data_IF_196322988791
#
_entry.id   IF_196322988791
#
_cell.length_a   1.000
_cell.length_b   1.000
_cell.length_c   1.000
_cell.angle_alpha   90.00
_cell.angle_beta   90.00
_cell.angle_gamma   90.00
#
_symmetry.space_group_name_H-M   'P 1'
#
loop_
_entity.id
_entity.type
_entity.pdbx_description
1 polymer ?
#
# COMPACT_ATOMS: atom_id res chain seq x y z
N UNK A 1 -40.99 -27.91 -56.09
CA UNK A 1 -42.03 -28.26 -55.03
C UNK A 1 -41.77 -29.27 -54.18
N UNK A 2 -42.23 -29.14 -52.69
CA UNK A 2 -41.75 -29.56 -51.86
C UNK A 2 -42.37 -30.81 -50.49
N UNK A 3 -42.53 -31.37 -49.77
CA UNK A 3 -42.71 -32.00 -49.00
C UNK A 3 -41.83 -32.17 -47.65
N UNK A 4 -42.01 -31.35 -46.70
CA UNK A 4 -43.09 -31.00 -45.56
C UNK A 4 -42.80 -32.13 -44.61
N UNK A 5 -41.97 -31.74 -43.56
CA UNK A 5 -43.05 -32.75 -42.15
C UNK A 5 -42.46 -31.32 -41.10
N UNK A 6 -43.39 -30.79 -40.07
CA UNK A 6 -43.59 -29.63 -39.35
C UNK A 6 -43.78 -29.80 -37.85
N UNK A 7 -43.28 -28.03 -37.09
CA UNK A 7 -43.49 -28.22 -35.67
C UNK A 7 -42.75 -28.78 -34.72
N UNK A 8 -42.08 -28.47 -33.64
CA UNK A 8 -42.60 -27.90 -32.54
C UNK A 8 -41.79 -27.01 -32.18
N UNK A 9 -41.99 -25.33 -32.11
CA UNK A 9 -41.40 -24.17 -31.25
C UNK A 9 -41.72 -24.75 -29.99
N UNK A 10 -40.66 -24.77 -29.02
CA UNK A 10 -40.96 -23.88 -27.92
C UNK A 10 -40.36 -22.77 -27.46
N UNK A 11 -40.68 -21.38 -26.95
CA UNK A 11 -39.77 -20.48 -26.98
C UNK A 11 -40.29 -20.35 -25.01
N UNK A 12 -38.64 -20.61 -24.93
CA UNK A 12 -38.32 -20.83 -23.13
C UNK A 12 -37.27 -19.36 -22.80
N UNK A 13 -38.11 -17.83 -22.61
CA UNK A 13 -37.39 -16.72 -21.94
C UNK A 13 -36.78 -17.24 -20.90
N UNK A 14 -35.81 -17.19 -20.84
CA UNK A 14 -34.98 -16.55 -19.37
C UNK A 14 -35.65 -15.49 -18.78
N UNK A 15 -36.61 -15.84 -17.77
CA UNK A 15 -36.80 -14.70 -16.88
C UNK A 15 -35.56 -14.50 -16.10
N UNK A 16 -35.26 -12.71 -16.20
CA UNK A 16 -34.03 -12.31 -14.86
C UNK A 16 -34.29 -13.28 -13.65
N UNK A 17 -33.02 -14.44 -13.62
CA UNK A 17 -33.12 -15.02 -12.30
C UNK A 17 -32.44 -13.76 -10.98
N UNK A 18 -33.60 -13.36 -10.07
CA UNK A 18 -33.24 -12.57 -9.08
C UNK A 18 -32.78 -13.50 -7.99
N UNK A 19 -31.32 -13.25 -7.91
CA UNK A 19 -30.22 -14.02 -6.50
C UNK A 19 -30.49 -13.34 -5.66
N UNK A 20 -31.76 -13.93 -4.96
CA UNK A 20 -31.68 -13.74 -3.18
C UNK A 20 -29.90 -13.88 -2.52
N UNK A 21 -29.22 -13.63 -1.60
CA UNK A 21 -28.00 -13.65 -1.27
C UNK A 21 -28.52 -14.20 0.26
N UNK A 22 -27.88 -15.33 1.37
CA UNK A 22 -27.69 -15.99 2.10
C UNK A 22 -26.95 -14.75 3.33
N UNK A 23 -28.12 -14.66 4.14
CA UNK A 23 -28.12 -13.61 5.08
C UNK A 23 -26.27 -13.52 5.61
N UNK A 24 -25.56 -12.81 5.31
CA UNK A 24 -24.25 -12.66 5.85
C UNK A 24 -24.16 -11.96 7.59
N UNK A 25 -25.68 -11.24 7.78
CA UNK A 25 -25.66 -10.69 9.24
C UNK A 25 -25.66 -11.64 10.42
N UNK A 26 -26.10 -12.50 10.42
CA UNK A 26 -26.65 -13.68 11.61
C UNK A 26 -25.35 -14.21 11.63
N UNK A 27 -23.91 -14.49 11.77
CA UNK A 27 -22.80 -15.13 11.98
C UNK A 27 -22.50 -13.68 12.24
N UNK A 28 -22.17 -13.00 12.41
CA UNK A 28 -21.33 -11.91 13.20
C UNK A 28 -21.91 -11.54 14.42
N UNK A 29 -23.39 -11.37 14.08
CA UNK A 29 -23.89 -10.84 15.93
C UNK A 29 -23.60 -11.81 16.13
N UNK A 30 -23.73 -13.35 16.29
CA UNK A 30 -23.38 -14.66 17.04
C UNK A 30 -21.73 -14.57 17.78
N UNK A 31 -20.66 -14.14 17.28
CA UNK A 31 -19.73 -13.99 17.51
C UNK A 31 -19.15 -12.70 18.24
N UNK A 32 -20.54 -11.28 17.70
CA UNK A 32 -20.22 -10.31 18.80
C UNK A 32 -20.49 -10.46 20.29
N UNK A 33 -21.56 -11.41 20.23
CA UNK A 33 -22.57 -11.53 21.63
C UNK A 33 -21.48 -12.84 22.33
N UNK A 34 -21.26 -13.40 21.65
CA UNK A 34 -19.30 -14.56 22.53
C UNK A 34 -18.30 -13.95 23.03
N UNK A 35 -18.62 -12.49 22.57
CA UNK A 35 -16.83 -11.74 22.75
C UNK A 35 -17.18 -10.53 23.33
N UNK A 36 -18.46 -10.13 24.15
CA UNK A 36 -18.15 -9.02 24.79
C UNK A 36 -20.04 -8.88 25.96
N UNK A 37 -20.64 -10.20 25.99
CA UNK A 37 -21.65 -9.90 27.06
C UNK A 37 -22.35 -9.04 26.53
N UNK A 38 -23.40 -8.92 27.62
CA UNK A 38 -24.99 -8.60 27.38
C UNK A 38 -25.29 -7.18 27.59
N UNK A 39 -24.37 -6.26 27.44
CA UNK A 39 -23.87 -4.85 27.49
C UNK A 39 -23.32 -4.28 26.70
N UNK A 40 -24.09 -3.69 25.07
CA UNK A 40 -24.12 -2.66 24.37
C UNK A 40 -24.92 -3.22 23.25
N UNK A 41 -26.61 -2.84 23.78
CA UNK A 41 -27.39 -3.45 22.31
C UNK A 41 -28.86 -2.29 22.50
N UNK A 42 -28.65 -1.34 23.58
CA UNK A 42 -29.42 -0.02 23.33
C UNK A 42 -29.29 0.98 23.70
N UNK A 43 -29.19 1.08 22.19
CA UNK A 43 -28.39 2.46 21.43
C UNK A 43 -28.49 2.52 20.10
N UNK A 44 -29.20 1.78 19.47
CA UNK A 44 -29.70 2.39 17.86
C UNK A 44 -30.37 2.46 17.36
N UNK A 45 -31.28 3.91 17.54
CA UNK A 45 -32.32 3.83 16.67
C UNK A 45 -31.81 4.59 15.55
N UNK A 46 -32.70 4.41 14.11
CA UNK A 46 -32.05 5.04 13.02
C UNK A 46 -32.74 6.50 12.55
N UNK A 47 -32.03 7.64 12.53
CA UNK A 47 -32.69 9.02 11.80
C UNK A 47 -32.07 8.96 10.60
N UNK A 48 -33.51 9.63 9.79
CA UNK A 48 -34.01 9.46 7.96
C UNK A 48 -33.35 10.84 7.86
N UNK A 49 -32.74 11.37 6.65
CA UNK A 49 -32.89 12.43 6.31
C UNK A 49 -33.72 13.36 6.17
N UNK A 50 -34.08 14.68 6.92
CA UNK A 50 -34.56 15.45 6.06
C UNK A 50 -33.95 17.16 5.97
N UNK A 51 -34.17 18.17 5.03
CA UNK A 51 -33.60 19.24 4.83
C UNK A 51 -34.33 20.36 6.19
N UNK A 52 -33.83 21.16 6.51
CA UNK A 52 -34.59 22.52 7.47
C UNK A 52 -33.38 23.63 7.41
N UNK A 53 -33.36 24.88 6.48
CA UNK A 53 -32.98 25.95 6.85
C UNK A 53 -33.51 26.95 7.66
N UNK A 54 -33.35 27.81 8.25
CA UNK A 54 -34.11 29.18 9.30
C UNK A 54 -34.18 28.24 10.72
N UNK A 55 -34.55 28.77 11.62
CA UNK A 55 -34.45 30.31 12.03
C UNK A 55 -34.06 30.85 13.27
N UNK A 56 -32.92 32.01 13.69
CA UNK A 56 -33.13 32.79 14.92
C UNK A 56 -33.93 32.30 15.69
N UNK A 57 -33.02 31.89 16.86
CA UNK A 57 -34.54 32.34 18.26
C UNK A 57 -34.15 31.93 19.31
N UNK A 58 -34.28 32.62 20.36
CA UNK A 58 -33.58 32.74 22.12
C UNK A 58 -34.26 31.73 22.67
N UNK A 59 -33.44 31.36 23.93
CA UNK A 59 -34.52 31.84 24.81
C UNK A 59 -33.49 30.42 26.14
N UNK A 60 -33.46 31.39 27.01
CA UNK A 60 -33.09 30.83 28.78
C UNK A 60 -31.90 29.94 29.37
N UNK A 61 -31.50 30.61 30.24
CA UNK A 61 -30.69 29.88 31.35
C UNK A 61 -31.23 29.39 32.21
N UNK A 62 -30.96 28.09 32.61
CA UNK A 62 -31.39 27.96 34.39
C UNK A 62 -30.55 26.76 34.92
N UNK A 63 -29.62 26.97 36.35
CA UNK A 63 -29.71 25.78 36.83
C UNK A 63 -27.81 25.41 36.50
N UNK A 64 -27.03 25.97 37.45
CA UNK A 64 -25.75 25.29 37.83
C UNK A 64 -25.30 26.01 39.00
N UNK A 65 -26.12 26.28 39.77
CA UNK A 65 -25.40 26.73 41.40
C UNK A 65 -24.68 25.65 41.72
N UNK A 66 -23.97 25.82 42.65
CA UNK A 66 -23.24 24.87 43.91
C UNK A 66 -21.77 24.79 43.90
N UNK A 67 -20.77 25.43 44.37
CA UNK A 67 -19.72 25.37 45.32
C UNK A 67 -18.50 25.07 44.47
N UNK A 68 -17.16 26.33 44.18
CA UNK A 68 -16.17 26.86 44.93
C UNK A 68 -15.18 25.62 45.36
N UNK A 69 -14.19 25.62 46.07
CA UNK A 69 -12.86 26.94 45.24
C UNK A 69 -11.93 26.14 45.80
N UNK A 70 -10.64 26.24 45.01
CA UNK A 70 -8.95 26.13 45.85
C UNK A 70 -7.88 25.35 44.64
N UNK A 71 -6.85 26.39 44.78
CA UNK A 71 -6.36 27.89 44.78
C UNK A 71 -4.86 27.30 44.02
N UNK A 72 -4.95 28.77 43.27
CA UNK A 72 -3.61 28.97 42.56
C UNK A 72 -3.82 30.36 42.96
N UNK A 73 -1.82 30.61 43.58
CA UNK A 73 -1.34 32.01 42.77
C UNK A 73 0.21 32.36 42.20
N UNK A 74 0.03 33.18 41.93
CA UNK A 74 1.88 33.72 41.10
C UNK A 74 2.05 33.18 40.05
N UNK A 75 2.18 34.02 39.46
CA UNK A 75 2.55 35.73 38.71
C UNK A 75 3.99 35.99 39.12
N UNK A 76 4.83 36.61 38.60
CA UNK A 76 5.36 37.70 37.25
C UNK A 76 6.59 37.65 37.29
N UNK A 77 7.03 38.33 35.93
CA UNK A 77 7.10 39.67 35.45
C UNK A 77 7.62 39.98 34.01
N UNK A 78 7.56 39.95 33.14
CA UNK A 78 7.34 41.89 32.40
C UNK A 78 8.69 41.65 31.95
N UNK A 79 8.72 42.30 30.14
CA UNK A 79 7.62 43.40 29.61
C UNK A 79 7.65 43.34 28.27
N UNK A 80 6.95 43.20 26.77
CA UNK A 80 7.16 43.73 25.78
C UNK A 80 6.16 43.52 24.66
N UNK A 81 5.32 44.46 25.47
CA UNK A 81 3.66 45.29 24.71
C UNK A 81 4.23 45.57 22.85
N UNK A 82 3.84 45.22 22.37
CA UNK A 82 2.14 44.67 21.42
C UNK A 82 2.22 43.70 20.32
N UNK A 83 0.93 44.02 19.50
CA UNK A 83 -0.83 44.12 19.70
C UNK A 83 -1.48 43.47 19.18
N UNK A 84 -2.43 43.55 18.41
CA UNK A 84 -3.95 42.51 18.00
C UNK A 84 -3.56 42.74 16.18
N UNK A 85 -4.63 41.73 15.39
CA UNK A 85 -5.57 40.96 15.55
C UNK A 85 -5.92 39.98 14.54
N UNK A 86 -6.81 38.48 14.18
CA UNK A 86 -7.56 38.24 15.38
C UNK A 86 -8.22 36.35 15.06
N UNK A 87 -8.07 36.05 15.80
CA UNK A 87 -9.00 34.71 15.98
C UNK A 87 -9.11 33.51 14.77
N UNK A 88 -9.47 32.43 14.71
CA UNK A 88 -9.76 31.56 16.01
C UNK A 88 -9.69 30.16 16.06
N UNK A 89 -9.77 29.47 16.95
CA UNK A 89 -8.92 27.67 17.08
C UNK A 89 -9.98 27.16 18.16
N UNK A 90 -10.92 26.29 18.25
CA UNK A 90 -11.24 25.32 18.53
C UNK A 90 -12.05 24.47 17.59
N UNK A 91 -12.27 22.94 17.71
CA UNK A 91 -11.51 21.90 18.77
C UNK A 91 -10.69 21.18 18.64
N UNK A 92 -9.84 20.48 19.30
CA UNK A 92 -9.24 18.86 19.29
C UNK A 92 -8.53 18.64 20.97
N UNK A 93 -9.72 17.30 20.84
CA UNK A 93 -9.69 16.03 22.11
C UNK A 93 -10.20 15.13 21.32
N UNK A 94 -9.81 13.52 21.39
CA UNK A 94 -9.00 13.24 22.23
C UNK A 94 -8.37 11.82 21.87
N UNK A 95 -6.85 11.69 21.29
CA UNK A 95 -6.03 10.53 20.96
C UNK A 95 -4.54 10.43 21.74
N UNK A 96 -4.50 9.88 22.39
CA UNK A 96 -3.18 9.79 23.24
C UNK A 96 -2.47 8.70 22.55
N UNK A 97 -1.50 9.18 21.74
CA UNK A 97 -0.53 8.33 21.35
C UNK A 97 1.03 8.67 21.45
N UNK A 98 1.45 8.97 22.43
CA UNK A 98 2.45 9.73 22.73
C UNK A 98 3.95 8.84 22.36
N UNK A 99 4.19 8.40 21.01
CA UNK A 99 5.35 7.95 21.50
C UNK A 99 6.91 8.17 20.11
N UNK A 100 6.87 9.78 19.59
CA UNK A 100 8.12 10.62 19.06
C UNK A 100 8.83 11.00 20.02
N UNK A 101 9.80 10.51 19.83
CA UNK A 101 10.90 11.43 20.51
C UNK A 101 11.85 11.83 19.52
N UNK A 102 11.50 13.13 18.85
CA UNK A 102 12.65 13.57 17.56
C UNK A 102 13.75 14.41 18.77
N UNK A 103 14.85 14.04 18.30
CA UNK A 103 16.26 14.48 18.78
C UNK A 103 16.67 15.91 17.73
N UNK A 104 16.25 16.85 18.25
CA UNK A 104 17.15 17.64 17.94
C UNK A 104 18.79 18.08 18.40
N UNK A 105 19.22 17.71 17.33
CA UNK A 105 21.08 18.04 17.65
C UNK A 105 21.22 19.77 18.10
N UNK A 106 21.27 19.71 19.08
CA UNK A 106 22.06 21.09 19.48
C UNK A 106 23.83 20.79 19.29
N UNK A 107 24.11 21.94 19.06
CA UNK A 107 26.02 21.85 18.17
C UNK A 107 26.53 22.04 19.89
N UNK A 108 27.27 21.58 20.38
CA UNK A 108 28.37 22.41 21.68
C UNK A 108 29.70 22.32 21.03
N UNK A 109 30.43 23.32 20.72
CA UNK A 109 31.38 23.71 19.95
C UNK A 109 32.22 23.71 21.94
N UNK A 110 33.52 22.74 21.60
CA UNK A 110 34.88 23.30 22.54
C UNK A 110 36.02 22.73 21.52
N UNK A 111 37.12 23.54 21.14
CA UNK A 111 38.19 23.04 20.31
C UNK A 111 39.21 21.81 20.93
N UNK A 112 39.53 21.30 20.17
CA UNK A 112 41.17 20.76 20.19
C UNK A 112 41.54 20.17 19.55
N UNK A 113 43.14 20.84 19.06
CA UNK A 113 43.63 20.17 17.84
C UNK A 113 44.28 18.71 17.98
N UNK A 114 44.10 18.27 17.36
CA UNK A 114 45.21 17.79 15.92
C UNK A 114 45.06 16.47 15.12
N UNK A 115 45.76 16.37 14.05
CA UNK A 115 46.13 15.26 13.19
C UNK A 115 44.92 15.12 12.19
N UNK A 116 45.10 15.14 11.03
CA UNK A 116 44.45 15.03 10.17
C UNK A 116 43.71 13.26 9.32
N UNK A 117 42.57 12.60 9.30
CA UNK A 117 42.27 11.50 8.45
C UNK A 117 41.56 12.19 7.20
N UNK A 118 41.27 12.04 6.14
CA UNK A 118 40.35 12.39 5.18
C UNK A 118 39.60 11.64 5.10
N UNK A 119 38.42 12.14 6.52
CA UNK A 119 36.86 11.37 6.01
C UNK A 119 36.24 11.74 5.30
N UNK A 120 36.20 11.35 4.18
CA UNK A 120 35.03 11.32 2.70
C UNK A 120 33.67 11.26 4.04
N UNK A 121 33.13 11.43 4.06
CA UNK A 121 31.46 11.40 5.49
C UNK A 121 30.92 10.43 4.04
N UNK A 122 31.28 9.28 4.60
CA UNK A 122 30.30 8.47 4.22
C UNK A 122 29.01 8.07 4.70
N UNK A 123 28.06 8.78 3.60
CA UNK A 123 26.51 9.22 4.22
C UNK A 123 26.07 7.61 4.50
N UNK A 124 26.15 7.67 5.68
CA UNK A 124 25.15 5.98 6.59
C UNK A 124 24.54 5.41 5.79
N UNK A 125 24.55 4.25 5.54
CA UNK A 125 23.85 3.01 4.37
C UNK A 125 22.43 3.16 4.93
N UNK A 126 21.12 3.62 4.12
CA UNK A 126 20.15 3.67 4.30
C UNK A 126 19.53 2.61 4.52
N UNK A 127 20.25 1.44 4.34
CA UNK A 127 19.54 -0.41 4.80
C UNK A 127 20.88 -0.66 5.11
N UNK A 128 20.45 -1.58 6.31
CA UNK A 128 21.65 -2.60 7.23
C UNK A 128 21.12 -3.74 6.93
N UNK A 129 21.87 -4.31 5.91
CA UNK A 129 21.99 -5.85 5.73
C UNK A 129 23.20 -7.03 6.88
N UNK A 130 23.53 -6.07 7.80
CA UNK A 130 24.86 -6.79 8.53
C UNK A 130 24.28 -7.93 9.18
N UNK A 131 23.26 -7.43 10.17
CA UNK A 131 22.71 -8.25 11.43
C UNK A 131 21.81 -9.34 10.00
N UNK A 132 21.51 -9.37 8.88
CA UNK A 132 20.73 -10.08 7.91
C UNK A 132 22.04 -11.04 7.49
N UNK A 133 23.07 -10.74 6.81
CA UNK A 133 24.32 -12.01 6.67
C UNK A 133 24.92 -12.42 7.91
N UNK A 134 24.78 -11.76 9.24
CA UNK A 134 25.39 -12.64 10.23
C UNK A 134 24.96 -13.47 10.68
N UNK A 135 23.62 -13.12 10.86
CA UNK A 135 22.39 -14.11 11.90
C UNK A 135 21.50 -14.85 11.01
N UNK A 136 20.99 -13.94 9.72
CA UNK A 136 19.75 -14.53 9.02
C UNK A 136 19.81 -15.16 7.69
N UNK A 137 21.28 -14.75 7.11
CA UNK A 137 21.72 -15.78 5.63
C UNK A 137 21.73 -17.43 5.97
N UNK A 138 21.30 -18.32 5.18
CA UNK A 138 21.24 -19.33 5.32
C UNK A 138 22.76 -19.76 4.57
N UNK A 139 23.49 -20.37 5.55
CA UNK A 139 24.95 -20.76 5.09
C UNK A 139 25.08 -21.96 3.90
N UNK A 140 24.12 -22.37 3.53
CA UNK A 140 24.41 -23.22 2.06
C UNK A 140 23.80 -22.54 0.93
N UNK A 141 23.55 -21.11 1.08
CA UNK A 141 23.10 -19.92 0.16
C UNK A 141 23.81 -19.12 -0.54
N UNK A 142 24.47 -19.12 -1.58
CA UNK A 142 25.49 -17.86 -1.87
C UNK A 142 24.99 -16.68 -1.70
N UNK A 143 25.80 -15.74 -1.60
CA UNK A 143 25.53 -14.12 -1.18
C UNK A 143 24.77 -13.33 -1.69
N UNK A 144 23.29 -13.70 -1.24
CA UNK A 144 22.03 -12.52 -1.40
C UNK A 144 22.37 -10.98 -2.17
N UNK A 145 22.24 -10.42 -3.40
CA UNK A 145 22.23 -9.20 -3.00
C UNK A 145 22.22 -8.33 -2.57
N UNK A 146 22.27 -7.00 -1.86
CA UNK A 146 21.88 -6.29 -1.61
C UNK A 146 20.30 -5.37 -2.41
N UNK A 147 20.96 -5.82 -3.58
CA UNK A 147 19.69 -5.14 -4.58
C UNK A 147 18.62 -5.90 -4.33
N UNK A 148 18.75 -7.39 -4.39
CA UNK A 148 17.79 -8.24 -4.18
C UNK A 148 17.24 -8.28 -2.81
N UNK A 149 18.07 -8.15 -1.55
CA UNK A 149 17.02 -7.43 -0.41
C UNK A 149 16.59 -6.60 -0.04
N UNK A 150 16.64 -5.41 -0.90
CA UNK A 150 15.97 -4.25 -0.63
C UNK A 150 14.97 -4.43 -1.56
N UNK A 151 14.78 -5.10 -2.64
CA UNK A 151 13.61 -5.07 -3.72
C UNK A 151 12.48 -5.86 -2.87
N UNK A 152 13.19 -7.00 -1.95
CA UNK A 152 12.09 -7.71 -1.49
C UNK A 152 11.25 -7.18 -0.31
N UNK A 153 12.16 -6.38 0.42
CA UNK A 153 11.60 -5.78 1.70
C UNK A 153 10.48 -4.81 1.02
N UNK A 154 10.94 -4.32 -0.24
CA UNK A 154 9.63 -3.24 -0.76
C UNK A 154 8.50 -3.93 -1.07
N UNK A 155 8.96 -5.28 -1.86
CA UNK A 155 7.62 -6.51 -2.54
C UNK A 155 7.25 -6.79 -0.90
N UNK A 156 7.71 -7.02 0.31
CA UNK A 156 7.22 -7.62 1.13
C UNK A 156 6.16 -6.56 1.94
N UNK A 157 6.59 -5.24 1.81
CA UNK A 157 5.53 -4.21 2.66
C UNK A 157 4.59 -3.96 1.53
N UNK A 158 4.27 -3.58 0.41
CA UNK A 158 3.56 -4.38 -0.65
C UNK A 158 2.11 -5.72 -0.69
N UNK A 159 2.91 -6.67 -0.75
CA UNK A 159 2.15 -8.02 -0.53
C UNK A 159 2.55 -9.15 0.39
N UNK A 160 3.37 -8.94 1.48
CA UNK A 160 3.74 -9.84 2.63
C UNK A 160 2.64 -9.51 3.19
N UNK A 161 2.65 -10.47 4.60
CA UNK A 161 1.87 -10.47 5.63
C UNK A 161 2.57 -11.27 7.13
N UNK A 162 2.78 -10.56 8.08
CA UNK A 162 3.30 -10.60 9.35
C UNK A 162 1.69 -10.92 9.77
N UNK A 163 1.78 -12.42 10.52
CA UNK A 163 0.57 -13.36 11.14
C UNK A 163 1.32 -14.52 12.25
N UNK A 164 0.03 -14.43 13.15
CA UNK A 164 0.43 -14.85 14.54
C UNK A 164 -0.84 -15.94 14.48
N UNK A 165 -0.94 -17.05 14.34
CA UNK A 165 -1.90 -18.08 14.26
C UNK A 165 -2.21 -19.38 15.66
N UNK A 166 -3.23 -19.59 16.08
CA UNK A 166 -3.31 -20.32 17.04
C UNK A 166 -3.15 -21.83 16.25
N UNK A 167 -2.47 -22.94 16.53
CA UNK A 167 -2.06 -23.90 16.26
C UNK A 167 -2.99 -25.43 17.17
N UNK A 168 -4.30 -25.87 16.84
CA UNK A 168 -4.76 -26.39 17.60
C UNK A 168 -4.23 -28.47 17.73
N UNK A 169 -4.15 -29.27 18.54
CA UNK A 169 -4.11 -30.73 17.90
C UNK A 169 -5.37 -31.44 17.63
N UNK A 170 -5.69 -32.81 17.49
CA UNK A 170 -6.95 -33.62 16.77
C UNK A 170 -8.01 -33.58 17.51
N UNK A 171 -7.93 -33.43 18.83
CA UNK A 171 -8.82 -33.16 19.62
C UNK A 171 -9.00 -31.64 19.66
N UNK A 172 -8.52 -30.35 18.81
CA UNK A 172 -9.10 -29.23 18.76
C UNK A 172 -8.92 -27.90 20.27
N UNK A 173 -7.85 -28.83 21.04
CA UNK A 173 -7.27 -28.26 22.10
C UNK A 173 -6.59 -27.24 21.61
N UNK A 174 -5.85 -26.14 21.89
CA UNK A 174 -5.27 -25.22 21.79
C UNK A 174 -3.64 -25.31 22.30
N UNK A 175 -2.68 -25.52 21.53
CA UNK A 175 -1.71 -26.39 21.51
C UNK A 175 -0.77 -24.93 21.68
N UNK A 176 -0.18 -24.53 20.69
CA UNK A 176 1.32 -23.46 20.39
C UNK A 176 0.43 -22.47 19.74
N UNK A 177 0.59 -21.26 19.91
CA UNK A 177 0.61 -19.59 18.92
C UNK A 177 1.72 -20.15 18.02
N UNK A 178 1.74 -19.89 16.77
CA UNK A 178 2.97 -19.88 15.36
C UNK A 178 3.04 -18.72 15.05
N UNK A 179 4.67 -18.10 14.83
CA UNK A 179 4.78 -17.17 14.14
C UNK A 179 4.54 -17.49 12.56
N UNK A 180 4.47 -16.78 11.56
CA UNK A 180 4.41 -16.84 10.14
C UNK A 180 4.28 -15.55 9.58
N UNK A 181 5.54 -15.52 8.50
CA UNK A 181 5.33 -14.80 7.35
C UNK A 181 4.83 -15.29 6.05
N UNK A 182 4.42 -14.67 5.61
CA UNK A 182 3.57 -14.96 3.79
C UNK A 182 3.81 -13.99 2.86
N UNK A 183 4.35 -14.27 1.46
CA UNK A 183 3.89 -13.33 0.74
C UNK A 183 3.35 -14.35 -0.55
N UNK A 184 1.57 -13.55 -1.06
CA UNK A 184 1.15 -14.34 -1.76
C UNK A 184 0.58 -13.95 -3.40
N UNK A 185 0.80 -14.57 -4.18
CA UNK A 185 0.97 -13.89 -6.00
C UNK A 185 0.22 -14.75 -6.81
N UNK A 186 -0.55 -14.18 -7.88
CA UNK A 186 -0.68 -15.15 -9.05
C UNK A 186 0.30 -15.32 -9.43
N UNK A 187 1.53 -14.84 -9.78
CA UNK A 187 2.44 -15.88 -10.54
C UNK A 187 3.67 -16.62 -9.44
N UNK A 188 3.64 -17.85 -10.17
CA UNK A 188 3.99 -18.71 -9.09
C UNK A 188 6.03 -18.68 -9.58
N UNK A 189 6.72 -18.10 -10.70
CA UNK A 189 8.20 -17.68 -10.70
C UNK A 189 8.24 -16.88 -9.86
N UNK A 190 7.74 -15.90 -9.33
CA UNK A 190 8.29 -14.89 -8.37
C UNK A 190 8.36 -15.50 -6.72
N UNK A 191 7.60 -16.17 -6.48
CA UNK A 191 7.42 -16.95 -5.15
C UNK A 191 8.38 -18.23 -5.68
N UNK A 192 8.90 -18.84 -6.41
CA UNK A 192 9.85 -19.99 -6.41
C UNK A 192 10.68 -19.01 -6.14
N UNK A 193 10.92 -18.03 -6.95
CA UNK A 193 12.43 -17.21 -7.04
C UNK A 193 12.68 -16.58 -5.76
N UNK A 194 11.63 -16.48 -4.91
CA UNK A 194 12.04 -16.12 -3.37
C UNK A 194 12.45 -17.05 -2.83
N UNK A 195 11.75 -18.20 -2.87
CA UNK A 195 11.90 -19.19 -2.09
C UNK A 195 13.93 -19.42 -2.19
N UNK A 196 13.82 -20.08 -3.71
CA UNK A 196 15.08 -20.39 -4.25
C UNK A 196 16.44 -19.39 -3.16
N UNK A 197 15.91 -18.10 -4.10
CA UNK A 197 16.86 -17.24 -3.22
C UNK A 197 17.54 -16.82 -1.99
N UNK A 198 16.13 -17.24 -1.10
CA UNK A 198 16.20 -17.53 0.79
C UNK A 198 16.96 -18.57 1.36
N UNK A 199 17.01 -19.94 0.25
CA UNK A 199 17.07 -21.07 0.56
C UNK A 199 16.14 -21.62 1.61
N UNK A 200 15.24 -21.09 2.10
CA UNK A 200 14.62 -21.43 3.24
C UNK A 200 12.72 -20.80 2.77
N UNK A 201 11.77 -21.81 3.40
CA UNK A 201 10.44 -21.43 3.34
C UNK A 201 9.59 -22.04 2.25
N UNK A 202 8.48 -22.28 2.52
CA UNK A 202 7.71 -23.67 1.69
C UNK A 202 7.00 -22.73 0.64
N UNK A 203 6.47 -23.13 -0.83
CA UNK A 203 5.96 -22.88 -2.06
C UNK A 203 4.73 -23.67 -1.60
N UNK A 204 3.51 -23.33 -1.81
CA UNK A 204 1.85 -23.84 -2.16
C UNK A 204 1.49 -22.84 -3.07
N UNK A 205 0.28 -23.89 -3.16
CA UNK A 205 -0.57 -22.71 -4.41
C UNK A 205 -1.96 -23.31 -3.12
N UNK A 206 -3.07 -22.24 -3.56
CA UNK A 206 -4.53 -22.22 -3.49
C UNK A 206 -5.36 -21.22 -3.84
N UNK A 207 -6.57 -22.06 -4.05
CA UNK A 207 -7.72 -21.59 -5.07
C UNK A 207 -8.51 -20.48 -4.22
N UNK A 208 -9.05 -19.51 -4.99
CA UNK A 208 -9.55 -18.04 -4.84
C UNK A 208 -10.48 -17.82 -5.68
N UNK A 209 -11.49 -17.88 -5.76
CA UNK A 209 -12.56 -17.67 -6.86
C UNK A 209 -12.04 -17.86 -8.26
N UNK A 210 -11.68 -18.98 -8.40
CA UNK A 210 -11.44 -19.44 -9.72
C UNK A 210 -9.64 -19.38 -10.19
N UNK A 211 -9.19 -18.81 -9.48
CA UNK A 211 -7.94 -18.33 -9.87
C UNK A 211 -6.81 -18.92 -8.29
N UNK A 212 -6.05 -19.66 -9.03
CA UNK A 212 -4.77 -20.22 -8.71
C UNK A 212 -4.32 -18.82 -8.19
N UNK A 213 -3.59 -19.27 -6.56
CA UNK A 213 -2.33 -18.12 -6.52
C UNK A 213 -1.42 -19.13 -5.65
N UNK A 214 0.07 -18.62 -5.74
CA UNK A 214 0.98 -19.38 -4.84
C UNK A 214 1.60 -18.05 -3.90
N UNK A 215 2.31 -19.37 -2.67
CA UNK A 215 2.02 -18.36 -1.39
C UNK A 215 3.69 -19.25 -1.18
N UNK A 216 4.62 -18.15 -0.49
CA UNK A 216 5.77 -18.61 0.01
C UNK A 216 5.39 -18.48 1.57
N UNK A 217 5.91 -18.85 2.06
CA UNK A 217 5.59 -19.07 3.71
C UNK A 217 6.49 -19.51 4.74
N UNK A 218 6.89 -18.90 5.87
CA UNK A 218 8.26 -19.31 6.79
C UNK A 218 7.31 -19.14 8.00
N UNK A 219 7.49 -20.69 8.34
CA UNK A 219 6.95 -21.13 9.59
C UNK A 219 7.68 -21.35 10.60
N UNK A 220 9.03 -22.15 10.16
CA UNK A 220 10.22 -22.79 10.95
C UNK A 220 10.54 -21.55 11.97
N UNK A 221 10.89 -22.09 13.85
CA UNK A 221 11.62 -21.22 14.78
C UNK A 221 12.57 -20.35 13.82
N UNK A 222 13.41 -21.31 13.43
CA UNK A 222 15.14 -20.79 13.07
C UNK A 222 15.03 -20.13 11.49
N UNK A 223 13.79 -19.89 10.36
CA UNK A 223 13.74 -19.25 9.46
C UNK A 223 12.71 -18.10 9.71
N UNK A 224 12.24 -18.43 10.64
CA UNK A 224 11.37 -17.01 10.71
C UNK A 224 12.48 -16.06 12.08
N UNK A 225 13.37 -16.59 12.53
CA UNK A 225 14.30 -15.61 13.09
C UNK A 225 15.10 -15.20 12.45
N UNK A 226 15.52 -15.76 11.28
CA UNK A 226 16.54 -15.19 10.44
C UNK A 226 16.20 -14.22 9.28
N UNK A 227 14.75 -14.16 8.96
CA UNK A 227 14.50 -12.89 8.48
C UNK A 227 13.49 -12.16 9.11
N UNK A 228 13.61 -11.75 10.56
CA UNK A 228 13.07 -10.88 10.78
C UNK A 228 14.26 -9.81 11.46
N UNK A 229 15.90 -10.46 11.10
CA UNK A 229 17.43 -10.06 11.08
C UNK A 229 17.04 -9.08 9.96
N UNK A 230 16.67 -9.41 8.86
CA UNK A 230 16.39 -8.81 7.20
C UNK A 230 15.37 -7.41 7.51
N UNK A 231 14.37 -7.74 8.28
CA UNK A 231 13.13 -6.43 8.48
C UNK A 231 13.64 -5.55 9.27
N UNK A 232 14.34 -5.68 10.38
CA UNK A 232 14.43 -5.14 11.64
C UNK A 232 15.54 -3.92 11.00
N UNK A 233 14.82 -2.48 11.79
CA UNK A 233 15.50 -1.26 10.93
C UNK A 233 15.30 -1.07 9.48
N UNK A 234 14.82 -2.02 8.68
CA UNK A 234 15.17 -1.70 7.30
C UNK A 234 13.41 -1.57 6.65
N UNK A 235 12.48 -1.68 7.15
CA UNK A 235 11.08 -1.04 7.14
C UNK A 235 10.81 0.02 7.10
N UNK A 236 10.01 0.51 5.58
CA UNK A 236 9.38 1.77 5.54
C UNK A 236 7.68 2.33 5.99
N UNK A 237 7.02 1.31 5.59
CA UNK A 237 5.73 1.77 5.52
C UNK A 237 5.62 1.67 7.30
N UNK A 238 4.95 2.54 8.18
CA UNK A 238 4.45 2.80 9.60
C UNK A 238 3.93 1.64 9.62
N UNK A 239 2.66 1.13 9.00
CA UNK A 239 1.99 -0.29 9.29
C UNK A 239 2.54 -1.35 9.27
N UNK A 240 3.41 -1.41 8.82
CA UNK A 240 4.38 -2.97 8.34
C UNK A 240 5.07 -2.50 9.86
N UNK A 241 6.19 -1.54 9.80
CA UNK A 241 7.17 -1.27 11.27
C UNK A 241 5.86 -1.53 12.55
N UNK A 242 4.26 -1.45 12.86
CA UNK A 242 4.18 -1.85 13.64
C UNK A 242 3.25 -3.25 14.00
N UNK A 243 2.94 -3.53 12.27
CA UNK A 243 2.99 -5.38 12.58
C UNK A 243 4.13 -5.92 12.76
N UNK A 244 5.22 -5.36 12.19
CA UNK A 244 6.74 -6.16 12.37
C UNK A 244 6.52 -6.53 14.15
N UNK A 245 6.38 -5.26 14.64
CA UNK A 245 7.23 -4.93 16.29
C UNK A 245 6.12 -5.53 17.06
N UNK A 246 5.01 -5.97 16.67
CA UNK A 246 3.59 -6.90 17.35
C UNK A 246 4.38 -8.17 17.11
N UNK A 247 4.28 -8.40 15.80
CA UNK A 247 5.06 -9.62 15.67
C UNK A 247 5.95 -10.10 15.94
N UNK A 248 7.06 -9.27 16.49
CA UNK A 248 8.00 -9.88 17.60
C UNK A 248 7.51 -10.09 19.09
N UNK A 249 7.13 -9.09 19.06
CA UNK A 249 6.58 -9.13 20.93
C UNK A 249 5.68 -10.52 20.82
N UNK A 250 4.86 -11.36 20.05
CA UNK A 250 4.48 -12.38 20.30
C UNK A 250 5.35 -13.43 20.17
N UNK A 251 6.54 -13.51 19.16
CA UNK A 251 7.79 -14.05 19.41
C UNK A 251 7.94 -14.43 20.77
N UNK A 252 8.58 -12.79 21.09
CA UNK A 252 9.65 -12.61 22.58
C UNK A 252 8.90 -13.92 23.57
N UNK A 253 7.40 -13.39 23.42
CA UNK A 253 6.38 -14.50 24.59
C UNK A 253 6.57 -16.14 24.36
N UNK A 254 7.35 -16.50 23.44
CA UNK A 254 7.92 -17.72 23.27
C UNK A 254 9.56 -18.44 23.14
N UNK A 255 10.30 -16.90 23.83
CA UNK A 255 11.46 -17.54 24.11
C UNK A 255 12.08 -17.50 22.70
N UNK A 256 12.30 -16.61 21.38
CA UNK A 256 12.19 -16.43 19.97
C UNK A 256 13.03 -14.70 19.97
N UNK A 257 13.76 -14.68 19.06
CA UNK A 257 14.24 -13.18 19.10
C UNK A 257 15.05 -12.79 20.24
N UNK A 258 15.74 -13.87 20.70
CA UNK A 258 16.95 -13.61 21.83
C UNK A 258 18.04 -12.82 20.94
N UNK A 259 19.17 -12.41 21.80
CA UNK A 259 20.50 -11.74 21.94
C UNK A 259 20.99 -12.40 20.83
N UNK A 260 21.62 -11.85 19.53
CA UNK A 260 22.09 -10.41 19.42
C UNK A 260 20.54 -9.44 19.00
N UNK A 261 19.48 -10.63 18.70
CA UNK A 261 18.63 -9.65 17.99
C UNK A 261 17.76 -8.73 19.03
N UNK A 262 18.25 -6.87 17.68
CA UNK A 262 17.86 -6.18 18.31
C UNK A 262 16.27 -5.32 17.76
N UNK A 263 15.42 -5.17 18.75
CA UNK A 263 13.88 -5.23 18.39
C UNK A 263 13.83 -3.72 18.17
N UNK A 264 14.32 -2.98 18.76
CA UNK A 264 14.41 -1.58 18.99
C UNK A 264 15.55 -0.89 17.94
N UNK A 265 16.03 -1.53 17.02
CA UNK A 265 17.11 -1.18 16.01
C UNK A 265 16.19 -0.03 15.35
N UNK A 266 16.93 1.25 15.25
CA UNK A 266 16.52 2.56 13.98
C UNK A 266 15.41 2.37 12.88
N UNK A 267 14.37 2.93 12.57
CA UNK A 267 14.11 2.41 10.64
C UNK A 267 14.70 3.92 10.48
N UNK A 268 15.76 3.25 9.43
CA UNK A 268 16.88 4.62 8.94
C UNK A 268 16.47 4.15 7.18
N UNK A 269 15.89 3.24 7.09
CA UNK A 269 15.23 3.20 5.68
C UNK A 269 14.49 4.19 5.05
N UNK A 270 14.69 4.43 3.66
CA UNK A 270 14.06 5.35 3.30
C UNK A 270 14.07 5.38 1.68
N UNK A 271 13.08 6.12 1.18
CA UNK A 271 12.57 6.18 0.13
C UNK A 271 13.29 6.73 -1.26
N UNK A 272 13.93 5.94 -2.00
CA UNK A 272 15.14 6.60 -2.50
C UNK A 272 15.58 6.35 -4.04
N UNK A 273 16.39 7.20 -4.85
CA UNK A 273 17.08 6.66 -6.23
C UNK A 273 18.00 5.66 -6.53
N UNK A 274 18.72 5.71 -4.95
CA UNK A 274 19.97 5.03 -4.38
C UNK A 274 19.70 3.80 -3.74
N UNK A 275 18.57 2.84 -3.87
CA UNK A 275 18.64 1.57 -3.42
C UNK A 275 16.95 1.09 -4.09
N UNK A 276 16.78 -0.39 -4.17
CA UNK A 276 15.86 -1.23 -4.90
C UNK A 276 14.67 -1.11 -4.19
N UNK A 277 14.49 -0.68 -2.95
CA UNK A 277 13.24 -0.49 -1.94
C UNK A 277 11.55 -0.48 -3.19
N UNK A 278 11.77 0.61 -3.25
CA UNK A 278 10.67 1.39 -4.66
C UNK A 278 10.27 0.51 -6.22
N UNK A 279 11.47 -0.47 -6.53
CA UNK A 279 11.28 -1.53 -7.51
C UNK A 279 10.48 -2.30 -6.85
N UNK A 280 10.68 -2.75 -5.71
CA UNK A 280 9.81 -3.98 -5.08
C UNK A 280 8.40 -3.73 -4.66
N UNK A 281 8.35 -2.41 -4.07
CA UNK A 281 6.97 -1.89 -3.72
C UNK A 281 6.25 -1.79 -5.25
N UNK A 282 6.88 -1.35 -6.05
CA UNK A 282 6.25 -0.88 -7.39
C UNK A 282 6.03 -2.37 -8.14
N UNK A 283 6.45 -3.31 -7.85
CA UNK A 283 5.76 -4.93 -8.19
C UNK A 283 4.81 -5.37 -7.55
N UNK A 284 4.49 -5.09 -6.13
CA UNK A 284 3.31 -5.37 -5.51
C UNK A 284 2.06 -4.36 -6.12
N UNK A 285 2.59 -3.10 -5.77
CA UNK A 285 1.33 -1.58 -5.70
C UNK A 285 1.28 -0.96 -7.14
N UNK A 286 2.35 -0.81 -8.15
CA UNK A 286 2.89 -0.12 -8.85
C UNK A 286 1.38 -0.60 -10.28
N UNK A 287 1.13 0.21 -11.07
CA UNK A 287 0.40 0.36 -12.16
C UNK A 287 0.77 1.56 -13.40
N UNK A 288 0.99 0.41 -14.48
CA UNK A 288 1.41 1.24 -15.65
C UNK A 288 0.45 0.98 -17.03
N UNK A 289 0.02 2.30 -16.97
CA UNK A 289 -1.14 2.29 -17.59
C UNK A 289 -1.18 2.97 -18.48
N UNK A 290 -1.99 3.04 -20.28
CA UNK A 290 -2.36 4.23 -21.24
C UNK A 290 -3.50 3.48 -21.95
N UNK A 291 -3.94 4.76 -22.17
CA UNK A 291 -5.61 4.51 -23.24
C UNK A 291 -5.59 5.83 -24.02
N UNK A 292 -6.84 5.62 -24.86
CA UNK A 292 -7.25 6.25 -25.87
C UNK A 292 -8.44 6.77 -25.59
N UNK A 293 -8.42 8.29 -25.08
CA UNK A 293 -10.07 9.01 -24.93
C UNK A 293 -10.03 9.59 -26.37
N UNK A 294 -11.57 9.84 -26.48
CA UNK A 294 -12.28 10.34 -27.48
C UNK A 294 -12.28 11.72 -26.89
N UNK A 295 -12.06 13.24 -27.28
CA UNK A 295 -12.44 14.23 -26.68
C UNK A 295 -13.75 14.55 -26.23
N UNK A 296 -14.01 15.56 -25.26
CA UNK A 296 -15.34 15.58 -24.38
C UNK A 296 -16.49 15.56 -25.31
N UNK A 297 -15.70 16.70 -26.62
CA UNK A 297 -17.41 16.99 -27.64
C UNK A 297 -17.70 16.02 -28.02
N UNK A 298 -16.48 15.46 -29.19
CA UNK A 298 -16.79 14.21 -29.60
C UNK A 298 -17.66 13.10 -29.31
N UNK A 299 -17.16 13.09 -27.71
CA UNK A 299 -17.92 11.78 -26.96
C UNK A 299 -19.56 12.20 -27.36
N UNK A 300 -19.91 13.12 -26.79
CA UNK A 300 -21.15 13.87 -26.97
C UNK A 300 -21.74 13.51 -28.03
N UNK A 301 -21.40 13.85 -29.01
CA UNK A 301 -21.70 13.78 -30.72
C UNK A 301 -21.94 11.92 -30.89
N UNK A 302 -20.82 11.38 -30.94
CA UNK A 302 -20.68 9.73 -30.68
C UNK A 302 -22.09 9.31 -30.01
N UNK A 303 -22.42 9.71 -28.95
CA UNK A 303 -23.65 9.54 -28.47
C UNK A 303 -25.39 9.26 -29.29
N UNK A 304 -24.92 10.43 -30.46
CA UNK A 304 -26.04 10.18 -31.50
C UNK A 304 -25.72 10.10 -32.84
N UNK A 305 -25.21 9.58 -33.31
CA UNK A 305 -24.30 8.86 -34.62
C UNK A 305 -24.26 7.73 -34.77
N UNK A 306 -23.94 6.75 -35.79
CA UNK A 306 -23.38 5.44 -36.01
C UNK A 306 -22.29 5.49 -36.71
N UNK A 307 -21.34 6.72 -36.73
CA UNK A 307 -19.65 7.09 -37.27
C UNK A 307 -18.79 6.21 -36.13
N UNK A 308 -18.24 4.98 -37.86
CA UNK A 308 -17.05 4.31 -37.62
C UNK A 308 -16.07 4.28 -38.29
N UNK A 309 -15.05 5.84 -38.46
CA UNK A 309 -14.18 5.71 -38.81
C UNK A 309 -13.26 5.60 -37.94
N UNK A 310 -11.92 5.34 -37.67
CA UNK A 310 -10.88 5.28 -37.08
C UNK A 310 -10.05 5.90 -36.70
N UNK A 311 -10.41 7.25 -36.93
CA UNK A 311 -9.77 8.39 -37.19
C UNK A 311 -10.38 9.77 -36.34
N UNK A 312 -10.86 9.62 -35.17
CA UNK A 312 -11.00 11.23 -34.49
C UNK A 312 -9.91 11.12 -33.95
N UNK A 313 -9.91 12.47 -33.44
CA UNK A 313 -8.68 12.52 -32.70
C UNK A 313 -8.23 12.56 -31.23
N UNK A 314 -8.25 11.11 -31.05
CA UNK A 314 -8.72 10.64 -29.47
C UNK A 314 -6.73 11.19 -29.05
N UNK A 315 -6.90 11.35 -27.69
CA UNK A 315 -5.96 11.82 -26.57
C UNK A 315 -5.91 10.87 -26.31
N UNK A 316 -4.43 10.60 -26.15
CA UNK A 316 -3.49 9.59 -25.49
C UNK A 316 -3.04 9.71 -23.87
N UNK A 317 -3.93 9.25 -23.35
CA UNK A 317 -3.44 9.24 -21.68
C UNK A 317 -2.89 7.98 -21.48
N UNK A 318 -1.25 8.43 -20.82
CA UNK A 318 -0.39 7.18 -20.45
C UNK A 318 -0.26 7.90 -18.92
N UNK A 319 -0.27 7.27 -17.67
CA UNK A 319 0.12 7.70 -16.47
C UNK A 319 0.67 5.82 -15.84
N UNK A 320 1.90 6.40 -14.99
CA UNK A 320 2.26 5.36 -13.55
C UNK A 320 1.11 5.85 -12.87
N UNK A 321 0.64 5.09 -11.58
CA UNK A 321 -0.05 5.09 -10.57
C UNK A 321 0.80 4.09 -9.65
N UNK A 322 0.46 4.66 -8.46
CA UNK A 322 0.70 4.03 -7.15
C UNK A 322 -0.01 4.14 -5.91
N UNK A 323 -0.96 3.07 -5.60
CA UNK A 323 -1.63 2.66 -4.50
C UNK A 323 -1.55 2.31 -3.20
N UNK A 324 -1.52 2.65 -1.89
CA UNK A 324 -1.52 2.31 -1.10
C UNK A 324 -2.93 2.67 0.07
N UNK A 325 -3.30 1.10 0.93
CA UNK A 325 -4.29 1.99 1.93
C UNK A 325 -3.28 2.78 3.25
N UNK A 326 -4.16 3.65 3.48
CA UNK A 326 -3.97 4.75 4.33
C UNK A 326 -4.72 4.43 5.48
N UNK A 327 -3.84 4.02 6.16
CA UNK A 327 -4.23 2.93 7.93
C UNK A 327 -3.13 3.61 9.11
N UNK A 328 -1.70 3.53 8.48
CA UNK A 328 -1.21 4.34 9.22
C UNK A 328 -0.10 5.46 8.58
N UNK A 329 -0.97 6.54 7.65
CA UNK A 329 -0.11 7.66 7.27
C UNK A 329 1.01 7.48 6.07
N UNK A 330 0.87 6.12 5.69
CA UNK A 330 1.06 5.93 4.30
C UNK A 330 1.18 7.15 3.33
N UNK A 331 0.04 7.88 2.96
CA UNK A 331 0.05 8.94 2.47
C UNK A 331 1.50 10.11 2.26
N UNK A 332 1.97 9.81 3.74
CA UNK A 332 3.29 10.66 4.02
C UNK A 332 4.29 9.75 2.91
N UNK A 333 4.50 8.25 3.05
CA UNK A 333 4.98 7.82 2.26
C UNK A 333 5.29 8.19 0.44
N UNK A 334 4.08 8.17 0.46
CA UNK A 334 3.43 8.36 -0.90
C UNK A 334 3.68 9.69 -1.65
N UNK A 335 3.59 10.78 -0.49
CA UNK A 335 3.83 12.20 -0.99
C UNK A 335 5.37 12.08 -1.01
N UNK A 336 6.22 11.79 -0.13
CA UNK A 336 7.86 11.42 -0.60
C UNK A 336 8.31 10.84 -2.08
N UNK A 337 7.39 10.08 -2.66
CA UNK A 337 8.14 9.08 -3.50
C UNK A 337 7.54 10.07 -4.59
N UNK A 338 6.27 10.57 -4.66
CA UNK A 338 5.52 11.98 -5.38
C UNK A 338 6.54 13.02 -5.69
N UNK A 339 7.12 13.99 -4.85
CA UNK A 339 8.54 14.55 -4.97
C UNK A 339 9.43 14.34 -5.53
N UNK A 340 9.77 12.77 -4.86
CA UNK A 340 11.16 11.99 -5.64
C UNK A 340 10.79 12.44 -7.01
N UNK A 341 9.80 11.81 -7.98
CA UNK A 341 9.31 11.99 -9.39
C UNK A 341 9.67 13.13 -9.48
N UNK A 342 9.32 13.91 -8.68
CA UNK A 342 9.25 15.71 -9.48
C UNK A 342 7.52 15.74 -9.59
N UNK A 343 6.44 15.41 -9.55
CA UNK A 343 4.72 15.01 -9.65
C UNK A 343 4.65 16.33 -8.77
N UNK A 344 4.14 16.77 -9.48
CA UNK A 344 3.20 18.30 -9.30
C UNK A 344 1.61 17.90 -8.88
N UNK A 345 1.57 16.44 -9.39
CA UNK A 345 -0.06 15.92 -9.12
C UNK A 345 -0.54 15.81 -7.66
N UNK A 346 -1.38 16.43 -7.57
CA UNK A 346 -1.97 16.38 -5.88
C UNK A 346 -2.05 14.49 -5.49
N UNK A 347 -1.90 14.32 -4.62
CA UNK A 347 -2.37 13.04 -3.73
C UNK A 347 -3.80 12.65 -4.05
N UNK A 348 -4.44 11.61 -4.62
CA UNK A 348 -5.42 11.67 -4.45
C UNK A 348 -6.24 10.69 -3.96
N UNK A 349 -6.92 10.78 -2.69
CA UNK A 349 -7.80 9.85 -1.37
C UNK A 349 -9.16 9.40 -2.13
N UNK A 350 -9.42 8.28 -2.32
CA UNK A 350 -10.93 7.51 -2.27
C UNK A 350 -10.68 6.31 -1.27
N UNK A 351 -11.84 5.91 -1.14
CA UNK A 351 -13.06 4.82 -0.23
C UNK A 351 -13.24 3.47 -1.20
N UNK A 352 -12.90 2.27 -0.83
CA UNK A 352 -13.61 1.23 -1.19
C UNK A 352 -15.12 1.15 -1.38
N UNK A 353 -15.49 1.08 -1.88
CA UNK A 353 -16.80 0.64 -1.78
C UNK A 353 -17.44 -0.49 -1.19
N UNK A 354 -16.63 -1.80 -0.87
CA UNK A 354 -16.83 -2.47 0.22
C UNK A 354 -15.91 -2.05 1.35
N UNK A 355 -15.34 -1.69 1.74
CA UNK A 355 -14.71 -1.64 3.14
C UNK A 355 -13.85 0.39 3.19
N UNK A 356 -14.48 0.22 4.88
CA UNK A 356 -13.90 1.67 4.68
C UNK A 356 -12.97 2.40 5.20
N UNK A 357 -12.04 1.79 4.39
CA UNK A 357 -10.64 1.95 4.29
C UNK A 357 -10.69 3.38 3.22
N UNK A 358 -9.93 4.21 3.80
CA UNK A 358 -9.65 4.83 2.62
C UNK A 358 -7.78 4.60 2.11
N UNK A 359 -7.94 4.94 0.65
CA UNK A 359 -6.49 4.27 -0.18
C UNK A 359 -5.96 5.91 -0.51
N UNK A 360 -4.84 5.99 -0.63
CA UNK A 360 -3.89 6.87 -1.05
C UNK A 360 -3.38 7.02 -2.51
N UNK A 361 -3.31 7.62 -3.33
CA UNK A 361 -2.92 7.00 -4.90
C UNK A 361 -1.77 8.52 -5.61
N UNK A 362 -0.91 8.42 -5.59
CA UNK A 362 -0.11 9.36 -6.60
C UNK A 362 -0.29 8.78 -8.05
N UNK A 363 0.02 10.03 -9.20
CA UNK A 363 -0.06 9.99 -10.46
C UNK A 363 1.26 10.43 -11.18
N UNK A 364 2.01 9.70 -12.08
CA UNK A 364 3.14 10.31 -12.57
C UNK A 364 2.74 10.32 -14.27
N UNK A 365 1.94 11.74 -14.48
CA UNK A 365 1.75 11.65 -16.25
C UNK A 365 2.48 12.40 -17.09
N UNK A 366 3.35 13.42 -16.53
CA UNK A 366 4.19 14.06 -17.46
C UNK A 366 5.34 13.54 -18.11
N UNK A 367 5.98 14.16 -19.08
CA UNK A 367 7.12 13.48 -19.42
C UNK A 367 8.23 13.24 -18.58
N UNK A 368 9.19 14.37 -17.62
CA UNK A 368 9.66 14.64 -16.49
C UNK A 368 9.95 13.64 -15.28
N UNK A 369 8.59 13.21 -15.12
CA UNK A 369 8.10 12.26 -13.83
C UNK A 369 8.21 10.69 -14.38
N UNK A 370 7.97 10.92 -15.62
CA UNK A 370 8.28 9.50 -16.38
C UNK A 370 9.24 9.09 -17.08
N UNK A 371 10.00 9.64 -16.90
CA UNK A 371 11.58 9.95 -17.51
C UNK A 371 12.25 9.14 -16.09
N UNK A 372 12.16 9.99 -15.03
CA UNK A 372 12.47 9.52 -13.98
C UNK A 372 12.03 7.97 -13.02
N UNK A 373 10.88 7.92 -13.47
CA UNK A 373 10.79 6.45 -13.14
C UNK A 373 11.33 5.18 -14.37
N UNK A 374 11.05 5.78 -15.13
CA UNK A 374 11.91 4.93 -16.43
C UNK A 374 13.36 4.79 -16.35
N UNK A 375 14.19 5.63 -15.42
CA UNK A 375 15.47 5.73 -15.60
C UNK A 375 15.92 4.55 -14.12
N UNK A 376 14.72 4.92 -13.07
CA UNK A 376 14.90 4.53 -11.51
C UNK A 376 14.42 2.79 -12.13
N UNK A 377 13.49 2.53 -12.69
CA UNK A 377 13.14 0.96 -13.48
C UNK A 377 14.90 0.28 -13.88
N UNK A 378 15.27 1.39 -14.85
CA UNK A 378 16.39 0.74 -15.85
C UNK A 378 17.44 0.18 -14.68
N UNK A 379 17.70 0.99 -13.79
CA UNK A 379 18.93 0.50 -12.91
C UNK A 379 18.37 -0.64 -11.55
N UNK A 380 16.92 -0.46 -11.22
CA UNK A 380 16.60 -1.20 -10.38
C UNK A 380 15.33 -2.19 -11.05
N UNK A 381 15.58 -3.09 -11.76
CA UNK A 381 14.52 -4.26 -12.48
C UNK A 381 13.66 -4.80 -11.75
N UNK A 382 12.01 -4.15 -12.04
CA UNK A 382 10.96 -5.08 -11.34
C UNK A 382 11.15 -6.34 -11.91
N UNK A 383 10.69 -7.30 -11.01
CA UNK A 383 10.90 -9.31 -10.95
C UNK A 383 9.70 -9.87 -11.63
N UNK A 384 8.45 -9.12 -11.01
CA UNK A 384 7.40 -9.80 -11.29
C UNK A 384 7.11 -9.42 -13.49
N UNK A 385 6.27 -10.08 -13.66
CA UNK A 385 5.65 -9.99 -15.14
C UNK A 385 4.81 -7.97 -15.48
N UNK A 386 5.05 -7.24 -14.24
CA UNK A 386 4.86 -6.29 -14.12
C UNK A 386 6.19 -5.36 -15.21
N UNK A 387 7.49 -6.13 -14.96
CA UNK A 387 8.03 -5.75 -15.90
C UNK A 387 8.08 -5.30 -17.59
N UNK A 388 7.14 -6.76 -18.03
CA UNK A 388 6.84 -6.30 -19.35
C UNK A 388 5.95 -5.73 -19.72
N UNK A 389 4.92 -5.37 -18.64
CA UNK A 389 3.82 -4.32 -18.40
C UNK A 389 4.82 -2.75 -18.69
N UNK A 390 6.06 -2.47 -17.93
CA UNK A 390 6.80 -1.15 -17.81
C UNK A 390 7.59 -1.18 -19.11
N UNK A 391 8.04 -2.22 -19.91
CA UNK A 391 8.68 -2.26 -21.27
C UNK A 391 8.04 -2.00 -22.17
N UNK A 392 6.60 -2.45 -22.23
CA UNK A 392 5.47 -1.73 -23.15
C UNK A 392 4.75 -0.93 -22.85
N UNK A 393 4.88 -0.23 -21.47
CA UNK A 393 4.55 1.65 -21.53
C UNK A 393 5.80 2.49 -21.59
N UNK A 394 6.50 2.03 -21.06
CA UNK A 394 8.31 2.59 -22.22
C UNK A 394 8.08 2.80 -23.45
N UNK A 395 7.91 2.00 -24.26
CA UNK A 395 7.25 2.48 -25.50
C UNK A 395 6.74 3.18 -26.14
N UNK A 396 5.11 3.16 -25.41
CA UNK A 396 3.99 4.39 -25.23
C UNK A 396 5.06 5.65 -25.16
N UNK A 397 5.74 5.60 -23.71
CA UNK A 397 6.91 6.98 -23.49
C UNK A 397 7.36 7.35 -24.67
N UNK A 398 8.25 6.71 -25.73
CA UNK A 398 9.29 6.77 -26.40
C UNK A 398 8.28 7.46 -27.56
N UNK A 399 7.16 6.98 -28.11
CA UNK A 399 6.40 7.05 -29.41
C UNK A 399 5.61 8.51 -28.93
N UNK A 400 5.72 8.85 -27.69
CA UNK A 400 4.79 10.04 -27.44
C UNK A 400 5.87 11.14 -26.97
N UNK A 401 6.89 11.05 -27.03
CA UNK A 401 8.37 11.72 -26.79
C UNK A 401 8.82 12.68 -28.25
N UNK A 402 9.12 11.06 -28.70
CA UNK A 402 9.29 11.62 -29.98
C UNK A 402 8.40 11.94 -31.39
N UNK A 403 6.62 11.99 -30.85
CA UNK A 403 6.06 13.02 -32.11
C UNK A 403 5.78 11.97 -33.02
N UNK A 404 6.15 10.53 -33.40
CA UNK A 404 6.13 9.40 -33.74
C UNK A 404 4.54 9.47 -34.10
N UNK A 405 3.64 8.89 -33.10
CA UNK A 405 2.26 8.72 -32.66
C UNK A 405 1.14 9.49 -33.78
N UNK A 406 2.01 11.21 -33.70
CA UNK A 406 0.92 11.85 -34.76
C UNK A 406 1.00 11.45 -35.88
N UNK A 407 1.56 10.75 -36.77
CA UNK A 407 1.72 9.72 -38.09
C UNK A 407 0.47 9.10 -38.06
N UNK A 408 -0.59 8.20 -39.24
CA UNK A 408 -1.55 7.40 -39.06
C UNK A 408 -1.02 6.24 -38.85
N UNK A 409 0.11 5.78 -39.39
CA UNK A 409 0.95 4.65 -38.96
C UNK A 409 1.00 3.92 -37.89
N UNK A 410 1.64 5.55 -37.67
CA UNK A 410 2.21 5.77 -35.80
C UNK A 410 1.35 5.69 -34.96
N UNK A 411 0.42 6.03 -35.12
CA UNK A 411 -1.15 5.75 -34.34
C UNK A 411 -1.52 4.54 -34.42
N UNK A 412 -1.63 3.91 -35.59
CA UNK A 412 -2.37 2.43 -35.77
C UNK A 412 -1.05 2.01 -34.93
N UNK A 413 0.26 1.90 -35.17
CA UNK A 413 1.21 0.96 -34.33
C UNK A 413 1.19 1.06 -32.85
N UNK A 414 0.61 2.73 -32.42
CA UNK A 414 0.47 2.56 -31.16
C UNK A 414 -0.67 2.05 -30.27
N UNK A 415 -2.02 2.46 -31.00
CA UNK A 415 -2.87 1.96 -30.58
C UNK A 415 -2.70 -0.14 -30.72
N UNK A 416 -2.18 -0.73 -31.14
CA UNK A 416 -1.57 -1.82 -30.74
C UNK A 416 -1.05 -1.97 -29.60
N UNK A 417 -0.10 -1.39 -29.44
CA UNK A 417 1.04 -1.83 -28.22
C UNK A 417 0.54 -1.14 -27.29
N UNK A 418 -0.76 0.29 -27.13
CA UNK A 418 -1.24 0.38 -25.67
C UNK A 418 -2.81 -0.75 -25.32
N UNK A 419 -3.29 -1.07 -26.14
CA UNK A 419 -3.98 -2.15 -26.07
C UNK A 419 -3.17 -3.50 -25.78
N UNK A 420 -1.69 -3.88 -25.45
CA UNK A 420 -1.20 -4.94 -25.31
C UNK A 420 -0.70 -4.86 -23.99
N UNK A 421 -0.48 -3.62 -23.30
CA UNK A 421 0.43 -3.63 -21.80
C UNK A 421 -0.24 -4.17 -20.92
N UNK A 422 -1.34 -4.24 -20.42
CA UNK A 422 -1.76 -5.14 -19.49
C UNK A 422 -1.94 -6.35 -19.73
N UNK A 423 -1.73 -7.01 -21.23
CA UNK A 423 -2.01 -8.11 -21.47
C UNK A 423 -0.95 -9.22 -21.10
N UNK A 424 -1.66 -10.12 -20.22
CA UNK A 424 -0.75 -11.59 -20.05
C UNK A 424 -0.21 -12.31 -20.83
N UNK A 425 0.55 -12.94 -21.60
CA UNK A 425 0.91 -14.08 -22.61
C UNK A 425 0.34 -15.03 -21.07
N UNK A 426 -0.19 -16.10 -21.92
CA UNK A 426 -0.56 -17.09 -20.98
C UNK A 426 0.67 -17.90 -21.18
N UNK A 427 2.04 -17.99 -21.14
CA UNK A 427 2.72 -18.96 -20.64
C UNK A 427 2.05 -20.18 -20.14
N UNK A 428 2.30 -21.11 -21.49
CA UNK A 428 1.37 -22.52 -21.14
C UNK A 428 2.45 -23.63 -21.01
N UNK A 429 3.62 -23.32 -19.68
CA UNK A 429 4.37 -24.92 -19.15
C UNK A 429 4.41 -24.72 -17.80
#
# INVERSE_FOLDING_TARGET
>A
MPIYLHKKQNKLNPKPRTFTFPNRILCLREDLRKTYGKALTDFVQPIQEYDLCRTYGKVNRAATQGFKRQLWPQLCLVKGIQLQAKFNRRYFLNCKCNYYRTCYLTRSEKQTLSYGSSETTRKAPCFSTTDFYDYGHAAHVPLISESFLQWFIGFFEADGHFSCYTQKNVSGKVTTQRLKISISQKEKKIIETIAYTFGFGNVSSFQRNDVTYWRWTVESKKNVERIAYLFSGNLILPKQQIQFLNWIEQGQKKGMFKAPFNKNKLWLAKVGFDNAWLSGFIDGEGCFYAHFRLPKAERNQLKNSNYKTLLPPYKLDQKFTLTQANICNEDLVLKQISTLFKSEASLSYFKNKLTPTTYVRIELTCLNSQELLINYVNRYKLRTSKYICFRRWWRVYLRRKNGVHLSEKGFKRLYRLVKSINVARMENS
#
